data_IF_394386567659
#
_entry.id   IF_394386567659
#
_cell.length_a   1.000
_cell.length_b   1.000
_cell.length_c   1.000
_cell.angle_alpha   90.00
_cell.angle_beta   90.00
_cell.angle_gamma   90.00
#
_symmetry.space_group_name_H-M   'P 1'
#
loop_
_entity.id
_entity.type
_entity.pdbx_description
1 polymer ?
#
# COMPACT_ATOMS: atom_id res chain seq x y z
N UNK A 1 -27.69 -0.46 -14.93
CA UNK A 1 -27.16 0.55 -14.16
C UNK A 1 -25.86 -0.08 -13.87
N UNK A 2 -24.25 0.42 -13.66
CA UNK A 2 -22.87 -0.21 -14.33
C UNK A 2 -22.61 -0.66 -13.11
N UNK A 3 -21.70 -1.69 -13.87
CA UNK A 3 -21.02 -2.52 -13.22
C UNK A 3 -20.53 -3.12 -11.80
N UNK A 4 -20.10 -4.15 -11.53
CA UNK A 4 -19.67 -4.19 -10.21
C UNK A 4 -18.50 -5.03 -10.62
N UNK A 5 -18.03 -4.06 -11.59
CA UNK A 5 -16.33 -4.74 -12.42
C UNK A 5 -15.16 -5.07 -11.25
N UNK A 6 -14.68 -6.19 -11.09
CA UNK A 6 -13.32 -7.23 -10.63
C UNK A 6 -12.83 -5.77 -9.62
N UNK A 7 -13.17 -5.73 -8.30
CA UNK A 7 -12.58 -5.36 -7.12
C UNK A 7 -12.12 -7.15 -7.06
N UNK A 8 -11.53 -7.80 -7.48
CA UNK A 8 -10.71 -9.24 -6.77
C UNK A 8 -9.60 -8.95 -6.04
N UNK A 9 -10.15 -8.56 -4.82
CA UNK A 9 -9.40 -8.43 -3.32
C UNK A 9 -8.37 -9.28 -2.75
N UNK A 10 -7.83 -9.87 -3.46
CA UNK A 10 -6.49 -10.58 -2.91
C UNK A 10 -5.86 -10.53 -1.66
N UNK A 11 -6.38 -10.40 -0.70
CA UNK A 11 -5.59 -10.04 0.83
C UNK A 11 -4.14 -11.06 0.74
N UNK A 12 -3.42 -10.40 0.38
CA UNK A 12 -1.91 -12.04 1.05
C UNK A 12 -0.98 -11.08 2.06
N UNK A 13 -0.94 -12.56 2.95
CA UNK A 13 -0.10 -11.96 4.06
C UNK A 13 1.09 -11.71 3.74
N UNK A 14 1.47 -10.80 4.49
CA UNK A 14 2.77 -10.54 4.63
C UNK A 14 3.48 -10.24 5.78
N UNK A 15 4.79 -11.47 5.59
CA UNK A 15 5.40 -11.85 6.15
C UNK A 15 5.87 -10.57 7.58
N UNK A 16 6.39 -10.60 8.95
CA UNK A 16 6.98 -9.91 9.83
C UNK A 16 8.34 -9.10 9.11
N UNK A 17 8.93 -10.26 8.69
CA UNK A 17 10.23 -9.69 8.17
C UNK A 17 10.29 -9.34 6.72
N UNK A 18 9.27 -9.01 5.98
CA UNK A 18 8.94 -9.05 4.50
C UNK A 18 8.17 -7.48 4.29
N UNK A 19 8.71 -6.47 3.33
CA UNK A 19 8.05 -5.67 3.30
C UNK A 19 6.85 -5.79 2.17
N UNK A 20 5.41 -4.76 2.26
CA UNK A 20 4.61 -5.03 1.23
C UNK A 20 5.20 -4.98 -0.14
N UNK A 21 5.94 -4.13 -0.37
CA UNK A 21 6.83 -3.71 -1.09
C UNK A 21 7.21 -5.04 -2.09
N UNK A 22 8.40 -6.10 -1.29
CA UNK A 22 8.39 -7.55 -2.02
C UNK A 22 7.44 -8.01 -2.37
N UNK A 23 6.07 -7.70 -1.41
CA UNK A 23 5.28 -9.44 -1.76
C UNK A 23 4.47 -8.11 -3.19
N UNK A 24 4.28 -7.32 -3.24
CA UNK A 24 3.87 -6.38 -4.04
C UNK A 24 5.12 -6.61 -5.69
N UNK A 25 6.11 -6.77 -5.40
CA UNK A 25 6.97 -7.07 -6.76
C UNK A 25 6.64 -8.38 -7.24
N UNK A 26 7.12 -9.24 -6.15
CA UNK A 26 6.89 -10.87 -6.77
C UNK A 26 5.33 -10.84 -7.41
N UNK A 27 4.20 -10.30 -7.39
CA UNK A 27 3.56 -10.70 -8.22
C UNK A 27 3.29 -9.50 -9.23
N UNK A 28 3.54 -8.53 -9.14
CA UNK A 28 3.56 -7.35 -10.34
C UNK A 28 4.48 -6.76 -10.14
N UNK A 29 5.55 -7.44 -11.19
CA UNK A 29 7.28 -7.33 -11.43
C UNK A 29 6.71 -5.53 -12.11
N UNK A 30 6.67 -5.11 -12.84
CA UNK A 30 6.46 -3.84 -13.14
C UNK A 30 6.21 -2.38 -12.43
N UNK A 31 5.83 -3.01 -10.92
CA UNK A 31 5.42 -1.92 -9.93
C UNK A 31 6.82 -0.77 -9.93
N UNK A 32 6.69 0.35 -10.35
CA UNK A 32 7.01 1.83 -10.45
C UNK A 32 7.84 1.53 -8.92
N UNK A 33 9.32 1.79 -8.81
CA UNK A 33 9.89 1.60 -7.35
C UNK A 33 11.27 2.55 -7.31
N UNK A 34 11.41 3.64 -6.56
CA UNK A 34 12.83 4.05 -6.30
C UNK A 34 13.46 3.95 -4.87
N UNK A 35 13.50 4.71 -4.06
CA UNK A 35 14.32 5.01 -2.54
C UNK A 35 14.23 3.69 -1.77
N UNK A 36 12.86 3.41 -1.54
CA UNK A 36 12.40 1.78 -0.94
C UNK A 36 12.39 2.46 0.78
N UNK A 37 11.88 3.71 1.03
CA UNK A 37 12.76 4.38 1.95
C UNK A 37 11.46 5.36 2.84
N UNK A 38 10.65 5.40 1.58
CA UNK A 38 9.05 6.29 2.19
C UNK A 38 9.43 7.53 1.39
N UNK A 39 10.72 7.97 1.34
CA UNK A 39 10.26 9.79 0.67
C UNK A 39 10.75 9.98 -0.50
N UNK A 40 10.51 9.05 -1.43
CA UNK A 40 10.61 9.68 -2.73
C UNK A 40 8.68 9.63 -3.50
N UNK A 41 7.84 8.87 -3.03
CA UNK A 41 6.33 9.02 -2.82
C UNK A 41 5.87 8.47 -4.08
N UNK A 42 6.69 7.39 -4.89
CA UNK A 42 6.84 6.91 -6.11
C UNK A 42 5.69 5.62 -5.58
N UNK A 43 5.86 5.22 -4.77
CA UNK A 43 4.69 3.75 -4.24
C UNK A 43 3.40 3.92 -3.31
N UNK A 44 2.74 5.08 -3.98
CA UNK A 44 1.70 5.53 -3.26
C UNK A 44 0.66 5.27 -3.73
N UNK A 45 -0.36 4.16 -3.11
CA UNK A 45 -1.51 3.43 -3.39
C UNK A 45 -2.71 3.85 -2.80
N UNK A 46 -3.96 3.66 -3.00
CA UNK A 46 -4.95 3.50 -2.03
C UNK A 46 -5.01 2.37 -1.40
N UNK A 47 -5.72 2.70 0.49
CA UNK A 47 -6.15 1.74 1.24
C UNK A 47 -7.67 1.61 0.97
N UNK A 48 -7.95 0.78 0.86
CA UNK A 48 -9.54 -0.06 0.37
C UNK A 48 -10.87 -0.38 2.00
N UNK A 49 -9.26 -1.27 2.94
CA UNK A 49 -9.76 -1.39 4.30
C UNK A 49 -8.32 -1.87 5.21
N UNK A 50 -8.70 -1.31 6.30
CA UNK A 50 -7.89 -1.59 7.17
C UNK A 50 -6.96 -0.22 7.55
N UNK A 51 -5.98 0.20 8.51
CA UNK A 51 -5.14 1.14 9.03
C UNK A 51 -4.02 1.18 8.97
N UNK A 52 -3.17 1.92 7.68
CA UNK A 52 -2.08 2.04 7.76
C UNK A 52 -1.30 2.62 8.88
N UNK A 53 -0.11 2.13 9.69
CA UNK A 53 0.85 2.55 10.29
C UNK A 53 1.74 3.75 9.31
N UNK A 54 1.75 4.87 9.60
CA UNK A 54 2.20 5.75 8.65
C UNK A 54 3.67 5.78 8.95
N UNK A 55 5.19 5.17 8.23
CA UNK A 55 6.31 5.84 9.04
C UNK A 55 6.70 6.65 8.06
N UNK A 56 6.41 7.00 7.03
CA UNK A 56 7.10 8.18 6.09
C UNK A 56 6.61 9.29 6.00
N UNK A 57 7.48 10.36 6.18
CA UNK A 57 7.49 12.15 6.47
C UNK A 57 6.55 12.60 4.99
N UNK A 58 6.50 11.95 3.96
CA UNK A 58 6.23 12.93 2.81
C UNK A 58 4.56 12.88 2.02
N UNK A 59 3.56 11.75 2.77
CA UNK A 59 2.33 12.07 2.41
C UNK A 59 2.00 13.26 3.42
N UNK A 60 1.33 14.05 3.01
CA UNK A 60 0.56 15.22 3.51
C UNK A 60 -0.67 14.28 4.06
N UNK A 61 -1.34 15.42 5.52
CA UNK A 61 -2.45 14.99 6.13
C UNK A 61 -3.56 14.77 5.24
N UNK A 62 -3.91 15.66 4.30
CA UNK A 62 -4.97 15.43 3.37
C UNK A 62 -5.32 14.19 2.85
N UNK A 63 -3.64 13.81 2.23
CA UNK A 63 -3.65 12.34 1.55
C UNK A 63 -3.74 11.45 2.12
N UNK A 64 -3.14 11.04 3.64
CA UNK A 64 -3.62 10.18 4.38
C UNK A 64 -5.11 10.23 4.82
N UNK A 65 -5.73 10.99 5.12
CA UNK A 65 -7.37 11.19 4.94
C UNK A 65 -8.16 10.64 3.99
N UNK A 66 -7.40 10.94 2.34
CA UNK A 66 -8.11 10.11 1.12
C UNK A 66 -7.67 8.40 1.27
N UNK A 67 -6.83 7.87 2.46
CA UNK A 67 -6.47 6.57 2.56
C UNK A 67 -5.20 6.68 1.53
N UNK A 68 -4.43 7.33 1.57
CA UNK A 68 -3.18 7.20 0.60
C UNK A 68 -2.21 6.79 1.23
N UNK A 69 -1.47 5.65 0.94
CA UNK A 69 -0.29 5.03 2.20
C UNK A 69 1.30 4.92 0.79
N UNK A 70 2.20 4.78 1.42
CA UNK A 70 3.36 4.39 1.13
C UNK A 70 3.45 3.13 1.29
N UNK A 71 3.65 2.20 0.33
CA UNK A 71 3.65 0.49 1.20
C UNK A 71 5.15 0.25 0.92
N UNK A 72 6.21 0.96 0.84
CA UNK A 72 7.43 0.68 1.11
C UNK A 72 8.00 1.25 2.22
N UNK A 73 7.36 1.81 2.73
CA UNK A 73 7.40 2.41 4.41
C UNK A 73 6.24 2.13 5.45
N UNK A 74 5.32 2.32 5.20
CA UNK A 74 3.80 1.93 5.79
C UNK A 74 4.17 0.36 6.40
N UNK A 75 3.52 -0.32 7.43
CA UNK A 75 2.97 -1.15 8.24
C UNK A 75 1.35 -1.45 7.86
N UNK A 76 0.50 -2.77 8.15
CA UNK A 76 -0.90 -2.73 8.64
C UNK A 76 -1.03 -2.56 10.74
N UNK A 77 -1.23 -1.57 10.61
CA UNK A 77 -2.30 -1.25 12.37
C UNK A 77 -3.45 -2.18 12.54
N UNK A 78 -3.06 -3.19 13.05
CA UNK A 78 -4.46 -4.03 13.43
C UNK A 78 -4.09 -5.33 12.42
N UNK A 79 -2.82 -5.38 12.20
CA UNK A 79 -2.64 -6.88 11.10
C UNK A 79 -2.89 -7.11 9.54
N UNK A 80 -3.87 -6.30 9.24
CA UNK A 80 -4.65 -6.33 7.31
C UNK A 80 -4.58 -5.24 6.92
N UNK A 81 -4.00 -4.83 5.70
CA UNK A 81 -4.09 -4.03 5.24
C UNK A 81 -4.99 -4.25 3.46
N UNK A 82 -5.78 -3.89 2.85
CA UNK A 82 -6.33 -4.21 1.39
C UNK A 82 -5.87 -2.99 0.72
N UNK A 83 -5.28 -2.65 -0.23
CA UNK A 83 -4.78 -1.99 -1.59
C UNK A 83 -5.53 -1.93 -2.97
N UNK A 84 -5.35 -0.74 -3.02
CA UNK A 84 -6.36 -0.52 -4.62
C UNK A 84 -4.80 -0.76 -5.50
N UNK A 85 -3.83 -2.07 -5.64
CA UNK A 85 -3.31 -2.17 -6.61
C UNK A 85 -3.47 -3.05 -8.07
#
# INVERSE_FOLDING_TARGET
>A
MADIGDVALHARNVAVRRSALETILANKPGTAHSCRQGFCGTRKVKVLAGRPDHRDTTLTESQRAKGQTLVCASRADGGRLVLDI
#
